data_IF_274975292088
#
_entry.id   IF_274975292088
#
_cell.length_a   1.000
_cell.length_b   1.000
_cell.length_c   1.000
_cell.angle_alpha   90.00
_cell.angle_beta   90.00
_cell.angle_gamma   90.00
#
_symmetry.space_group_name_H-M   'P 1'
#
loop_
_entity.id
_entity.type
_entity.pdbx_description
1 polymer ?
#
# COMPACT_ATOMS: atom_id res chain seq x y z
N UNK A 1 15.81 3.47 -10.62
CA UNK A 1 14.65 3.38 -11.33
C UNK A 1 13.91 4.96 -12.02
N UNK A 2 13.83 5.30 -12.93
CA UNK A 2 13.47 6.27 -13.45
C UNK A 2 11.94 6.19 -13.34
N UNK A 3 10.83 7.23 -13.41
CA UNK A 3 9.92 7.36 -13.19
C UNK A 3 8.70 6.54 -14.24
N UNK A 4 9.38 6.93 -15.59
CA UNK A 4 8.47 6.40 -16.77
C UNK A 4 8.91 4.73 -16.67
N UNK A 5 10.27 4.44 -16.41
CA UNK A 5 10.34 3.07 -16.00
C UNK A 5 9.40 2.28 -14.85
N UNK A 6 9.38 3.23 -14.25
CA UNK A 6 8.22 2.65 -12.78
C UNK A 6 6.65 2.54 -12.86
N UNK A 7 6.57 3.44 -13.94
CA UNK A 7 5.27 3.48 -14.46
C UNK A 7 4.95 2.12 -15.57
N UNK A 8 5.93 2.23 -16.04
CA UNK A 8 5.46 0.56 -17.12
C UNK A 8 6.46 -0.57 -15.92
N UNK A 9 7.16 -0.64 -15.05
CA UNK A 9 6.58 -1.59 -14.42
C UNK A 9 5.21 -1.66 -13.73
N UNK A 10 4.83 -0.92 -13.00
CA UNK A 10 3.35 -0.63 -12.19
C UNK A 10 2.46 -1.63 -13.21
N UNK A 11 2.06 -0.94 -14.51
CA UNK A 11 0.98 -1.09 -15.71
C UNK A 11 1.31 -2.65 -16.14
N UNK A 12 2.62 -3.27 -16.43
CA UNK A 12 2.85 -4.66 -17.21
C UNK A 12 3.01 -5.49 -15.94
N UNK A 13 2.76 -4.96 -14.52
CA UNK A 13 3.16 -6.57 -13.55
C UNK A 13 1.47 -6.83 -13.06
N UNK A 14 1.38 -8.34 -12.87
CA UNK A 14 0.62 -9.11 -12.32
C UNK A 14 0.82 -8.67 -10.74
N UNK A 15 -0.66 -8.66 -9.90
CA UNK A 15 -1.00 -8.45 -8.88
C UNK A 15 0.24 -8.86 -7.65
N UNK A 16 0.57 -10.04 -8.08
CA UNK A 16 1.57 -10.72 -7.17
C UNK A 16 3.25 -10.02 -6.92
N UNK A 17 3.11 -9.92 -8.49
CA UNK A 17 4.45 -8.77 -8.19
C UNK A 17 4.61 -7.36 -8.00
N UNK A 18 3.55 -6.54 -8.11
CA UNK A 18 3.17 -5.53 -7.20
C UNK A 18 2.85 -5.84 -5.79
N UNK A 19 2.48 -6.88 -5.15
CA UNK A 19 2.33 -7.05 -3.95
C UNK A 19 4.03 -7.29 -3.23
N UNK A 20 4.71 -8.28 -3.95
CA UNK A 20 6.25 -8.55 -3.34
C UNK A 20 7.59 -7.10 -3.72
N UNK A 21 6.75 -6.28 -4.73
CA UNK A 21 7.81 -4.94 -4.56
C UNK A 21 7.07 -4.48 -3.51
N UNK A 22 6.40 -3.75 -3.05
CA UNK A 22 5.35 -2.88 -1.37
C UNK A 22 6.10 -4.03 -0.38
N UNK A 23 6.14 -5.30 -0.18
CA UNK A 23 6.48 -6.38 0.40
C UNK A 23 8.53 -5.62 0.56
N UNK A 24 9.41 -5.71 -0.79
CA UNK A 24 10.42 -5.14 -0.36
C UNK A 24 11.33 -3.89 -0.04
N UNK A 25 9.64 -2.72 -0.26
CA UNK A 25 10.27 -2.29 -0.06
C UNK A 25 9.23 -1.82 1.67
N UNK A 26 9.26 -3.00 2.07
CA UNK A 26 7.93 -2.54 3.37
C UNK A 26 7.57 -1.83 3.95
N UNK A 27 6.50 -1.13 2.95
CA UNK A 27 5.39 -0.77 2.78
C UNK A 27 4.01 -1.63 3.69
N UNK A 28 4.13 -2.91 3.30
CA UNK A 28 3.73 -4.10 3.68
C UNK A 28 4.22 -4.89 4.18
N UNK A 29 3.75 -5.72 5.15
CA UNK A 29 4.49 -6.73 5.73
C UNK A 29 4.00 -7.34 6.88
N UNK A 30 4.18 -8.88 7.36
CA UNK A 30 3.78 -9.81 8.48
C UNK A 30 4.50 -9.26 10.06
N UNK A 31 5.26 -8.33 9.98
CA UNK A 31 5.47 -7.76 10.98
C UNK A 31 4.85 -6.80 12.69
N UNK A 32 3.68 -6.65 11.96
CA UNK A 32 2.86 -6.04 12.64
C UNK A 32 1.96 -6.56 13.08
N UNK A 33 1.36 -8.07 12.58
CA UNK A 33 1.18 -9.50 12.94
C UNK A 33 1.18 -9.83 14.14
N UNK A 34 0.22 -10.47 15.32
CA UNK A 34 0.48 -10.86 15.95
C UNK A 34 0.71 -12.63 15.30
N UNK A 35 1.82 -13.45 15.87
CA UNK A 35 2.12 -14.85 15.42
C UNK A 35 3.04 -14.52 13.87
N UNK A 36 3.46 -13.59 13.65
CA UNK A 36 3.99 -13.14 12.41
C UNK A 36 5.12 -14.52 11.49
N UNK A 37 5.63 -14.94 12.49
CA UNK A 37 6.31 -16.25 12.11
C UNK A 37 5.83 -17.09 11.58
N UNK A 38 4.70 -17.37 11.99
CA UNK A 38 3.86 -18.47 11.47
C UNK A 38 3.02 -18.18 10.46
N UNK A 39 3.00 -17.28 10.07
CA UNK A 39 1.91 -16.70 8.85
C UNK A 39 3.12 -16.54 7.31
N UNK A 40 2.06 -17.27 6.26
CA UNK A 40 2.40 -17.59 5.05
C UNK A 40 1.38 -16.44 4.31
N UNK A 41 1.92 -16.26 2.92
CA UNK A 41 1.44 -15.45 1.57
C UNK A 41 0.58 -16.24 1.13
N UNK A 42 -0.64 -16.10 1.02
CA UNK A 42 -1.00 -17.05 0.20
C UNK A 42 -2.57 -16.52 -0.85
N UNK A 43 -2.94 -17.65 -1.46
CA UNK A 43 -4.10 -16.71 -2.61
C UNK A 43 -5.13 -16.80 -1.97
N UNK A 44 -6.04 -15.89 -1.89
CA UNK A 44 -7.55 -15.57 -1.30
C UNK A 44 -8.00 -14.78 -2.07
N UNK A 45 -9.32 -15.19 -3.07
CA UNK A 45 -9.99 -14.47 -4.31
C UNK A 45 -11.29 -13.34 -3.44
N UNK A 46 -11.20 -13.59 -1.84
CA UNK A 46 -12.21 -12.15 -1.47
C UNK A 46 -11.30 -11.30 -1.01
N UNK A 47 -9.80 -11.13 -0.73
CA UNK A 47 -9.39 -10.00 -0.95
C UNK A 47 -9.57 -8.86 -2.38
N UNK A 48 -9.21 -7.63 -1.61
CA UNK A 48 -8.81 -6.87 -2.67
C UNK A 48 -7.98 -6.71 -3.76
N UNK A 49 -6.57 -7.60 -3.12
CA UNK A 49 -5.65 -7.79 -4.27
C UNK A 49 -5.37 -9.65 -4.26
N UNK A 50 -6.14 -10.46 -4.14
CA UNK A 50 -6.84 -11.47 -4.53
C UNK A 50 -5.43 -12.65 -3.38
N UNK A 51 -4.89 -12.17 -2.63
CA UNK A 51 -3.76 -12.55 -1.56
C UNK A 51 -4.03 -12.19 0.03
N UNK A 52 -3.69 -13.12 0.99
CA UNK A 52 -4.28 -12.85 2.29
C UNK A 52 -3.04 -13.32 3.04
N UNK A 53 -2.28 -13.04 4.16
CA UNK A 53 -1.64 -13.41 5.17
C UNK A 53 -2.31 -14.96 6.18
N UNK A 54 -2.33 -15.86 6.57
CA UNK A 54 -2.74 -17.27 6.80
C UNK A 54 -1.66 -18.00 7.36
N UNK A 55 -1.84 -18.78 8.63
CA UNK A 55 -1.27 -19.13 9.68
C UNK A 55 -1.93 -20.60 9.41
N UNK A 56 -1.18 -21.72 9.35
CA UNK A 56 -1.76 -23.26 9.38
C UNK A 56 -0.78 -23.96 10.57
N UNK A 57 -0.48 -22.90 11.80
CA UNK A 57 -0.04 -22.86 12.30
C UNK A 57 -0.92 -23.51 13.79
N UNK A 58 -1.60 -24.71 14.49
CA UNK A 58 -2.69 -24.57 15.15
C UNK A 58 -2.19 -23.89 16.67
N UNK A 59 -1.29 -24.01 17.13
CA UNK A 59 -0.88 -23.15 18.21
C UNK A 59 -0.54 -21.38 18.17
N UNK A 60 -1.19 -20.96 16.51
CA UNK A 60 -0.85 -19.57 16.22
C UNK A 60 -2.59 -19.16 16.77
N UNK A 61 -2.67 -18.32 17.57
CA UNK A 61 -4.19 -17.24 17.86
C UNK A 61 -4.78 -16.98 17.09
N UNK A 62 -4.57 -17.11 15.21
CA UNK A 62 -4.60 -16.99 14.16
C UNK A 62 -5.10 -18.20 12.82
N UNK A 63 -5.08 -19.05 13.93
CA UNK A 63 -5.01 -20.54 12.63
C UNK A 63 -6.03 -20.51 11.97
N UNK A 64 -5.77 -20.99 10.44
CA UNK A 64 -6.49 -20.77 9.43
C UNK A 64 -7.26 -19.64 9.18
N UNK A 65 -7.05 -18.65 10.11
CA UNK A 65 -7.99 -17.74 9.57
C UNK A 65 -6.82 -16.56 8.50
N UNK A 66 -7.78 -15.92 7.40
CA UNK A 66 -7.31 -15.25 6.52
C UNK A 66 -6.87 -13.93 7.21
N UNK A 67 -5.76 -13.10 6.71
CA UNK A 67 -5.73 -11.58 7.57
C UNK A 67 -5.46 -10.91 6.53
N UNK A 68 -6.20 -9.74 6.19
CA UNK A 68 -5.37 -8.91 5.21
C UNK A 68 -4.24 -8.47 5.24
N UNK A 69 -3.58 -8.34 4.16
CA UNK A 69 -1.88 -7.76 3.64
C UNK A 69 -1.59 -6.62 4.24
N UNK A 70 -3.08 -6.01 4.53
CA UNK A 70 -3.02 -4.44 4.39
C UNK A 70 -3.07 -4.10 5.86
N UNK A 71 -3.30 -4.91 6.94
CA UNK A 71 -3.11 -5.28 8.21
C UNK A 71 -2.66 -4.38 9.06
N UNK A 72 -2.88 -3.22 9.59
CA UNK A 72 -1.61 -2.22 10.48
C UNK A 72 -1.15 -1.53 9.59
N UNK A 73 -1.43 -0.99 8.06
CA UNK A 73 -0.65 -0.36 7.17
C UNK A 73 -1.28 0.91 6.56
N UNK A 74 -0.59 1.88 6.03
CA UNK A 74 -1.40 3.06 5.39
C UNK A 74 -2.37 2.43 4.41
N UNK A 75 -2.37 1.15 3.78
CA UNK A 75 -3.29 0.59 2.80
C UNK A 75 -4.90 0.59 3.51
N UNK A 76 -4.95 -0.09 4.64
CA UNK A 76 -5.53 -1.11 5.36
C UNK A 76 -7.50 0.03 5.16
N UNK A 77 -7.37 0.99 4.86
CA UNK A 77 -8.52 1.92 4.95
C UNK A 77 -8.81 2.35 2.94
N UNK A 78 -8.16 1.89 2.31
CA UNK A 78 -8.94 1.71 0.90
C UNK A 78 -9.31 0.89 0.44
N UNK A 79 -10.19 0.51 -0.71
CA UNK A 79 -11.45 -0.17 -1.14
C UNK A 79 -11.03 -0.39 -2.96
N UNK A 80 -9.00 -0.09 -2.94
CA UNK A 80 -8.68 -0.71 -4.38
C UNK A 80 -7.55 -1.65 -4.17
N UNK A 81 -7.17 -1.59 -5.52
CA UNK A 81 -6.25 -2.58 -5.59
C UNK A 81 -4.59 -1.68 -5.52
N UNK A 82 -3.69 -2.44 -4.56
CA UNK A 82 -2.33 -1.70 -4.71
C UNK A 82 -2.01 -1.21 -5.93
N UNK A 83 -1.74 -2.34 -6.94
CA UNK A 83 -2.03 -1.00 -8.06
C UNK A 83 -2.08 -0.10 -8.45
N UNK A 84 -3.70 0.05 -8.21
CA UNK A 84 -4.24 1.44 -8.61
C UNK A 84 -3.85 2.46 -7.53
N UNK A 85 -3.53 2.37 -6.48
CA UNK A 85 -2.95 3.30 -5.81
C UNK A 85 -1.42 3.50 -6.28
N UNK A 86 -0.71 2.22 -6.23
CA UNK A 86 0.73 3.15 -7.02
C UNK A 86 0.32 3.57 -8.55
N UNK A 87 -0.83 3.55 -9.55
CA UNK A 87 -1.05 4.28 -10.42
C UNK A 87 -1.47 5.78 -10.38
N UNK A 88 -2.03 5.69 -8.86
CA UNK A 88 -2.60 7.19 -8.38
C UNK A 88 -1.35 8.23 -8.05
N UNK A 89 -0.74 7.08 -7.51
CA UNK A 89 0.34 8.11 -6.85
C UNK A 89 1.66 8.54 -7.66
N UNK A 90 1.70 7.18 -8.85
CA UNK A 90 3.01 8.02 -9.74
C UNK A 90 2.50 9.18 -10.56
N UNK A 91 0.97 9.10 -11.15
CA UNK A 91 0.51 10.44 -11.68
C UNK A 91 0.28 11.79 -10.64
N UNK A 92 -0.05 11.43 -9.44
CA UNK A 92 0.16 12.52 -8.47
C UNK A 92 1.63 13.57 -8.73
N UNK A 93 2.56 12.18 -8.61
CA UNK A 93 4.27 12.60 -8.25
C UNK A 93 4.63 13.40 -9.62
N UNK A 94 4.03 13.16 -10.74
CA UNK A 94 3.94 13.52 -11.76
C UNK A 94 3.67 15.09 -12.82
N UNK A 95 2.88 15.46 -11.04
CA UNK A 95 2.41 16.90 -10.85
C UNK A 95 1.44 16.32 -11.82
N UNK A 96 0.53 15.76 -12.29
CA UNK A 96 -0.67 16.26 -13.09
C UNK A 96 -2.01 16.32 -11.89
N UNK A 97 -2.44 17.00 -12.89
CA UNK A 97 -4.11 17.54 -12.55
C UNK A 97 -4.92 16.56 -11.73
N UNK A 98 -5.80 17.00 -10.64
CA UNK A 98 -6.98 16.00 -10.27
C UNK A 98 -7.46 15.49 -11.78
N UNK A 99 -8.45 16.02 -12.02
CA UNK A 99 -9.50 15.87 -13.34
C UNK A 99 -8.49 15.01 -14.07
N UNK A 100 -7.23 15.33 -14.76
CA UNK A 100 -6.35 14.33 -15.61
C UNK A 100 -5.95 12.97 -15.22
N UNK A 101 -6.00 12.74 -14.01
CA UNK A 101 -5.64 11.43 -13.18
C UNK A 101 -6.98 10.76 -12.72
N UNK A 102 -7.63 11.32 -12.52
CA UNK A 102 -9.57 10.93 -12.75
C UNK A 102 -10.07 9.77 -14.33
N UNK A 103 -9.64 11.22 -14.96
CA UNK A 103 -9.98 10.69 -16.49
C UNK A 103 -8.82 9.62 -17.09
N UNK A 104 -8.05 9.65 -16.34
CA UNK A 104 -7.14 8.20 -16.84
C UNK A 104 -7.09 6.98 -16.32
N UNK A 105 -7.80 6.81 -15.10
CA UNK A 105 -8.21 5.55 -14.69
C UNK A 105 -9.75 5.52 -14.36
N UNK A 106 -10.09 4.48 -14.43
CA UNK A 106 -11.44 3.85 -14.16
C UNK A 106 -11.38 3.50 -12.72
N UNK A 107 -11.24 4.70 -12.00
CA UNK A 107 -11.27 5.12 -10.32
C UNK A 107 -12.43 6.19 -10.12
N UNK A 108 -13.05 6.17 -8.92
CA UNK A 108 -14.18 7.10 -8.89
C UNK A 108 -13.04 8.39 -8.00
N UNK A 109 -13.35 9.60 -8.24
CA UNK A 109 -12.54 10.97 -8.02
C UNK A 109 -12.68 10.73 -6.40
N UNK A 110 -13.67 10.35 -5.68
CA UNK A 110 -13.97 10.51 -4.46
C UNK A 110 -12.56 9.66 -4.28
N UNK A 111 -12.68 8.54 -4.30
CA UNK A 111 -11.65 7.76 -3.64
C UNK A 111 -9.88 8.07 -4.34
N UNK A 112 -9.63 8.83 -5.48
CA UNK A 112 -8.44 9.42 -5.61
C UNK A 112 -7.90 10.42 -4.43
N UNK A 113 -9.45 11.20 -4.08
CA UNK A 113 -9.02 12.30 -3.42
C UNK A 113 -9.02 12.24 -2.16
N UNK A 114 -9.42 10.84 -1.31
CA UNK A 114 -9.24 10.54 -0.25
C UNK A 114 -7.69 9.80 -0.08
N UNK A 115 -7.14 9.34 -1.17
CA UNK A 115 -6.04 8.81 -1.14
C UNK A 115 -5.04 9.99 -0.79
N UNK A 116 -5.11 10.90 -2.14
CA UNK A 116 -4.50 12.47 -1.87
C UNK A 116 -4.64 12.92 -0.74
N UNK A 117 -5.64 12.80 -0.18
CA UNK A 117 -5.44 13.79 0.97
C UNK A 117 -5.11 13.11 2.35
N UNK A 118 -5.43 11.26 2.65
CA UNK A 118 -4.57 10.77 3.13
C UNK A 118 -3.05 10.70 3.10
N UNK A 119 -2.53 11.11 1.65
CA UNK A 119 -0.97 10.94 1.54
C UNK A 119 -0.15 12.43 1.78
N UNK A 120 -1.25 13.32 1.66
CA UNK A 120 -0.80 14.86 2.09
C UNK A 120 -0.63 14.63 3.60
N UNK A 121 -1.49 14.72 4.47
CA UNK A 121 -1.36 14.19 5.99
C UNK A 121 -0.40 13.51 6.19
N UNK A 122 -0.20 12.40 5.66
CA UNK A 122 1.30 11.66 6.07
C UNK A 122 2.50 12.36 5.70
N UNK A 123 2.85 13.43 4.53
CA UNK A 123 4.01 14.04 4.02
C UNK A 123 3.76 15.14 4.95
N UNK A 124 2.66 15.94 5.93
CA UNK A 124 2.71 17.05 6.73
C UNK A 124 3.17 16.92 7.96
N UNK A 125 2.72 15.23 8.73
CA UNK A 125 3.17 14.68 9.95
C UNK A 125 4.52 14.29 10.17
N UNK A 126 5.14 13.92 8.75
CA UNK A 126 6.47 13.81 8.74
C UNK A 126 7.34 14.72 8.38
N UNK A 127 7.10 15.88 8.01
CA UNK A 127 7.80 17.20 7.82
C UNK A 127 7.69 17.76 9.07
N UNK A 128 6.86 17.83 10.23
CA UNK A 128 7.01 18.21 10.93
C UNK A 128 7.50 17.49 12.13
N UNK A 129 7.32 15.98 12.30
CA UNK A 129 8.89 14.83 12.75
C UNK A 129 9.80 15.59 12.92
N UNK A 130 10.47 15.70 11.79
CA UNK A 130 11.61 15.81 11.08
C UNK A 130 12.33 17.62 11.40
N UNK A 131 11.45 18.44 11.62
CA UNK A 131 12.15 19.50 12.26
C UNK A 131 11.89 19.44 13.43
N UNK A 132 11.31 18.70 14.62
CA UNK A 132 11.29 18.82 15.37
C UNK A 132 12.52 17.99 16.22
N UNK A 133 12.93 17.01 15.35
CA UNK A 133 14.21 16.22 15.60
C UNK A 133 15.15 17.38 15.10
N UNK A 134 15.17 18.13 14.31
CA UNK A 134 15.95 19.23 13.79
C UNK A 134 16.56 19.85 15.26
N UNK A 135 15.40 20.54 15.63
CA UNK A 135 15.38 21.54 16.67
C UNK A 135 15.68 20.72 18.18
N UNK A 136 15.74 19.65 17.86
CA UNK A 136 15.90 19.14 19.57
C UNK A 136 17.98 18.54 19.13
N UNK A 137 18.63 18.61 17.95
CA UNK A 137 19.88 18.24 18.04
C UNK A 137 20.63 19.61 18.15
N UNK A 138 20.60 20.97 18.22
CA UNK A 138 20.93 22.13 18.99
C UNK A 138 20.46 22.17 20.31
#
# INVERSE_FOLDING_TARGET
MTLDKFEEFVIKSTTKEIISYVMEVKLIGKESLKCATNMHFVPYIRAIDNYAWRSLDSSCCNYKQYISLRQDTFFEVFNVSLKDIMRIIIKYCCKQQLYNITMSLDISESTIKELLTKLSQVFQKLTLKMKNLADQAI
#
